data_IF_653822585119
#
_entry.id   IF_653822585119
#
_cell.length_a   1.000
_cell.length_b   1.000
_cell.length_c   1.000
_cell.angle_alpha   90.00
_cell.angle_beta   90.00
_cell.angle_gamma   90.00
#
_symmetry.space_group_name_H-M   'P 1'
#
loop_
_entity.id
_entity.type
_entity.pdbx_description
1 polymer ?
#
# COMPACT_ATOMS: atom_id res chain seq x y z
N UNK A 1 -60.56 4.34 31.27
CA UNK A 1 -59.57 4.80 30.02
C UNK A 1 -58.45 4.12 30.60
N UNK A 2 -57.77 3.23 29.64
CA UNK A 2 -56.70 2.90 29.44
C UNK A 2 -56.14 2.40 27.50
N UNK A 3 -56.01 3.19 26.49
CA UNK A 3 -56.18 2.95 25.90
C UNK A 3 -54.59 2.86 24.86
N UNK A 4 -53.64 2.06 25.55
CA UNK A 4 -52.51 2.03 24.91
C UNK A 4 -52.09 0.54 25.34
N UNK A 5 -52.86 -0.39 24.55
CA UNK A 5 -51.37 -1.59 24.17
C UNK A 5 -50.46 -0.84 23.85
N UNK A 6 -49.63 -1.71 23.47
CA UNK A 6 -48.13 -1.27 23.26
C UNK A 6 -47.99 -2.41 21.92
N UNK A 7 -48.79 -1.99 20.78
CA UNK A 7 -48.54 -2.67 19.51
C UNK A 7 -46.71 -2.55 18.78
N UNK A 8 -46.01 -1.41 19.26
CA UNK A 8 -44.75 -1.49 18.76
C UNK A 8 -43.68 -2.32 19.95
N UNK A 9 -44.13 -2.79 20.63
CA UNK A 9 -42.87 -3.30 21.62
C UNK A 9 -42.52 -4.62 20.77
N UNK A 10 -41.11 -4.36 20.00
CA UNK A 10 -40.49 -5.26 19.07
C UNK A 10 -39.79 -6.56 20.58
N UNK A 11 -40.19 -8.20 19.61
CA UNK A 11 -40.69 -9.34 21.00
C UNK A 11 -39.53 -9.24 20.94
N UNK A 12 -38.38 -9.38 22.13
CA UNK A 12 -36.74 -9.28 22.27
C UNK A 12 -36.36 -10.43 21.78
N UNK A 13 -35.72 -10.79 20.55
CA UNK A 13 -34.80 -11.96 20.22
C UNK A 13 -34.49 -12.51 21.05
N UNK A 14 -34.70 -14.17 21.08
CA UNK A 14 -34.37 -15.42 21.80
C UNK A 14 -32.82 -14.73 21.83
N UNK A 15 -32.14 -14.83 23.14
CA UNK A 15 -30.64 -14.79 23.20
C UNK A 15 -30.15 -15.64 22.02
N UNK A 16 -29.08 -15.08 21.66
CA UNK A 16 -27.88 -15.78 20.69
C UNK A 16 -27.26 -16.81 21.47
N UNK A 17 -27.70 -18.11 20.72
CA UNK A 17 -26.80 -19.14 21.30
C UNK A 17 -25.49 -19.27 21.16
N UNK A 18 -24.76 -18.24 20.52
CA UNK A 18 -23.36 -18.21 19.92
C UNK A 18 -23.30 -17.04 20.39
N UNK A 19 -21.90 -16.95 21.52
CA UNK A 19 -20.96 -16.25 22.00
C UNK A 19 -19.93 -15.41 20.96
N UNK A 20 -20.45 -13.88 21.14
CA UNK A 20 -19.90 -12.96 19.92
C UNK A 20 -17.91 -13.18 20.23
N UNK A 21 -17.46 -14.35 19.29
CA UNK A 21 -16.09 -14.74 19.65
C UNK A 21 -15.24 -13.70 18.85
N UNK A 22 -15.04 -12.50 20.21
CA UNK A 22 -13.90 -11.42 20.38
C UNK A 22 -12.35 -12.84 19.86
N UNK A 23 -12.15 -12.40 18.34
CA UNK A 23 -10.68 -13.32 18.21
C UNK A 23 -9.40 -13.37 19.63
N UNK A 24 -9.57 -13.05 20.40
CA UNK A 24 -8.59 -13.11 21.01
C UNK A 24 -8.23 -14.24 22.27
N UNK A 25 -9.25 -14.89 22.67
CA UNK A 25 -8.93 -15.93 23.40
C UNK A 25 -9.23 -17.72 22.99
N UNK A 26 -9.44 -18.84 22.08
CA UNK A 26 -9.75 -19.58 21.59
C UNK A 26 -8.49 -20.80 22.72
N UNK A 27 -9.11 -21.77 22.79
CA UNK A 27 -8.43 -23.20 23.41
C UNK A 27 -7.19 -23.44 22.24
N UNK A 28 -6.15 -23.58 22.09
CA UNK A 28 -5.00 -24.48 21.36
C UNK A 28 -6.17 -25.14 20.02
N UNK A 29 -6.53 -26.12 20.26
CA UNK A 29 -7.07 -27.24 19.76
C UNK A 29 -8.63 -26.37 18.89
N UNK A 30 -9.20 -25.57 19.67
CA UNK A 30 -10.28 -24.40 19.03
C UNK A 30 -10.00 -23.91 17.95
N UNK A 31 -8.38 -23.12 18.18
CA UNK A 31 -7.44 -22.18 17.23
C UNK A 31 -7.23 -23.30 15.87
N UNK A 32 -6.48 -24.32 16.45
CA UNK A 32 -6.41 -24.70 15.27
C UNK A 32 -7.12 -25.10 13.94
N UNK A 33 -8.39 -26.00 14.59
CA UNK A 33 -9.47 -25.93 13.89
C UNK A 33 -10.18 -25.21 12.95
N UNK A 34 -10.30 -23.99 13.87
CA UNK A 34 -10.99 -22.98 12.78
C UNK A 34 -10.14 -21.91 12.22
N UNK A 35 -9.03 -21.71 13.04
CA UNK A 35 -7.97 -20.81 11.86
C UNK A 35 -6.97 -21.23 11.05
N UNK A 36 -6.88 -22.63 11.69
CA UNK A 36 -5.82 -23.43 10.93
C UNK A 36 -4.82 -23.58 11.19
N UNK A 37 -3.68 -24.19 10.98
CA UNK A 37 -2.11 -24.30 11.61
C UNK A 37 -1.55 -22.53 12.13
N UNK A 38 -0.80 -22.48 12.65
CA UNK A 38 -0.17 -21.50 12.75
C UNK A 38 0.82 -21.16 12.13
N UNK A 39 0.97 -20.60 11.44
CA UNK A 39 2.27 -20.36 10.41
C UNK A 39 3.09 -19.48 11.34
N UNK A 40 3.98 -20.54 11.76
CA UNK A 40 5.18 -19.89 12.77
C UNK A 40 6.06 -18.54 12.10
N UNK A 41 6.27 -18.35 10.81
CA UNK A 41 7.03 -18.09 10.25
C UNK A 41 6.87 -17.62 8.34
N UNK A 42 6.10 -16.73 8.15
CA UNK A 42 5.68 -16.20 6.91
C UNK A 42 7.70 -15.88 5.96
N UNK A 43 7.94 -16.17 5.44
CA UNK A 43 9.17 -16.09 4.48
C UNK A 43 9.11 -16.21 3.16
N UNK A 44 9.24 -14.79 2.48
CA UNK A 44 8.85 -14.33 1.28
C UNK A 44 10.01 -13.82 0.67
N UNK A 45 10.98 -14.35 -0.29
CA UNK A 45 11.87 -13.98 -1.09
C UNK A 45 11.34 -13.05 -2.28
N UNK A 46 11.83 -11.88 -2.01
CA UNK A 46 11.47 -10.92 -3.10
C UNK A 46 12.85 -10.52 -4.04
N UNK A 47 12.86 -10.62 -5.09
CA UNK A 47 14.19 -10.51 -5.76
C UNK A 47 15.38 -10.99 -4.75
N UNK A 48 16.17 -10.39 -4.63
CA UNK A 48 17.37 -10.97 -3.46
C UNK A 48 17.25 -10.58 -2.08
N UNK A 49 16.15 -9.94 -1.87
CA UNK A 49 15.89 -9.90 0.14
C UNK A 49 15.17 -10.66 0.41
N UNK A 50 15.18 -11.14 1.33
CA UNK A 50 14.11 -12.08 1.78
C UNK A 50 13.93 -11.16 3.27
N UNK A 51 12.68 -11.23 2.98
CA UNK A 51 11.22 -10.74 3.69
C UNK A 51 10.38 -11.64 4.78
N UNK A 52 10.65 -11.17 6.07
CA UNK A 52 10.10 -12.44 7.58
C UNK A 52 9.04 -11.56 7.83
N UNK A 53 7.81 -11.97 7.73
CA UNK A 53 6.67 -11.44 8.55
C UNK A 53 6.49 -11.92 9.69
N UNK A 54 6.33 -10.67 10.75
CA UNK A 54 6.27 -10.61 12.21
C UNK A 54 4.66 -11.35 12.61
N UNK A 55 4.70 -12.11 13.22
CA UNK A 55 3.57 -12.75 13.11
C UNK A 55 2.73 -12.07 15.03
N UNK A 56 3.42 -11.23 15.30
CA UNK A 56 3.30 -10.64 16.53
C UNK A 56 2.88 -9.28 16.66
N UNK A 57 3.41 -8.62 15.68
CA UNK A 57 2.99 -7.42 14.88
C UNK A 57 2.41 -7.05 14.15
N UNK A 58 2.23 -7.90 12.85
CA UNK A 58 1.23 -7.61 12.20
C UNK A 58 2.24 -6.99 10.75
N UNK A 59 3.59 -7.16 11.26
CA UNK A 59 4.49 -6.28 9.83
C UNK A 59 5.35 -7.07 9.57
N UNK A 60 5.85 -6.69 8.04
CA UNK A 60 7.11 -7.15 7.59
C UNK A 60 8.27 -6.47 7.68
N UNK A 61 8.87 -7.51 7.82
CA UNK A 61 10.66 -7.40 8.67
C UNK A 61 11.65 -7.68 7.22
N UNK A 62 12.53 -7.04 6.42
CA UNK A 62 13.26 -7.64 5.64
C UNK A 62 14.53 -8.45 6.25
N UNK A 63 14.72 -9.39 6.72
CA UNK A 63 15.41 -9.96 7.61
C UNK A 63 17.25 -9.67 6.79
N UNK A 64 18.10 -9.26 7.80
CA UNK A 64 18.76 -8.59 8.09
C UNK A 64 18.68 -6.51 8.60
N UNK A 65 18.12 -6.64 8.88
CA UNK A 65 17.68 -4.75 9.41
C UNK A 65 17.22 -5.16 11.03
N UNK A 66 18.02 -5.96 11.25
CA UNK A 66 17.88 -5.92 13.50
C UNK A 66 17.74 -4.62 13.94
N UNK A 67 17.52 -3.45 13.51
CA UNK A 67 17.14 -2.85 14.15
C UNK A 67 16.57 -1.38 13.02
N UNK A 68 15.44 -1.82 12.40
CA UNK A 68 15.07 -0.74 11.35
C UNK A 68 13.36 -0.77 10.99
N UNK A 69 12.51 -0.78 11.95
CA UNK A 69 11.31 -1.22 12.38
C UNK A 69 10.78 0.19 11.79
N UNK A 70 9.57 -0.63 11.09
CA UNK A 70 8.64 0.29 9.94
C UNK A 70 9.10 1.59 9.70
N UNK A 71 9.76 2.28 10.48
CA UNK A 71 10.10 4.03 10.28
C UNK A 71 11.03 3.98 9.19
N UNK A 72 12.09 3.47 8.79
CA UNK A 72 13.47 3.54 8.48
C UNK A 72 13.27 3.34 6.77
N UNK A 73 12.51 2.06 6.68
CA UNK A 73 11.87 1.53 5.32
C UNK A 73 11.05 3.11 4.61
N UNK A 74 10.04 3.85 5.39
CA UNK A 74 9.53 4.76 5.07
C UNK A 74 10.70 6.23 4.95
N UNK A 75 10.91 6.18 5.19
CA UNK A 75 11.91 7.96 5.63
C UNK A 75 12.39 7.56 4.10
N UNK A 76 13.27 6.98 4.10
CA UNK A 76 14.60 6.11 3.02
C UNK A 76 13.79 5.99 1.65
N UNK A 77 12.42 5.39 1.97
CA UNK A 77 11.78 5.00 0.22
C UNK A 77 11.09 6.38 -0.10
N UNK A 78 10.63 6.93 0.97
CA UNK A 78 10.11 8.64 0.72
C UNK A 78 11.13 9.66 0.30
N UNK A 79 12.58 9.13 0.88
CA UNK A 79 13.78 10.29 -0.08
C UNK A 79 14.13 9.57 -1.41
N UNK A 80 14.12 8.46 -1.59
CA UNK A 80 14.39 7.85 -3.11
C UNK A 80 13.23 7.78 -4.08
N UNK A 81 11.81 8.53 -3.39
CA UNK A 81 10.48 8.76 -4.21
C UNK A 81 10.47 10.07 -4.21
N UNK A 82 11.70 11.22 -3.34
CA UNK A 82 11.65 12.49 -3.92
C UNK A 82 12.48 12.88 -5.04
N UNK A 83 13.78 11.95 -5.00
CA UNK A 83 14.69 11.64 -5.81
C UNK A 83 13.72 11.73 -7.34
N UNK A 84 13.55 10.62 -7.32
CA UNK A 84 12.78 9.90 -8.75
C UNK A 84 12.24 11.41 -9.47
N UNK A 85 11.19 11.60 -8.38
CA UNK A 85 10.12 13.12 -8.46
C UNK A 85 11.08 14.64 -9.26
N UNK A 86 11.77 14.64 -8.42
CA UNK A 86 13.14 15.35 -9.24
C UNK A 86 13.29 15.04 -10.31
N UNK A 87 14.07 13.83 -10.69
CA UNK A 87 14.71 13.72 -11.86
C UNK A 87 13.58 13.31 -13.42
N UNK A 88 12.50 13.09 -12.61
CA UNK A 88 11.09 12.77 -13.63
C UNK A 88 10.78 14.49 -14.00
N UNK A 89 10.90 15.35 -13.20
CA UNK A 89 10.99 16.51 -13.49
C UNK A 89 11.80 17.56 -14.40
N UNK A 90 13.63 17.36 -14.19
CA UNK A 90 14.30 17.53 -14.67
C UNK A 90 14.22 16.97 -15.89
N UNK A 91 13.98 15.87 -16.47
CA UNK A 91 13.90 14.70 -17.50
C UNK A 91 13.28 15.82 -18.83
N UNK A 92 11.74 16.03 -18.39
CA UNK A 92 10.47 16.45 -18.72
C UNK A 92 11.03 17.75 -19.48
N UNK A 93 11.57 18.88 -18.07
CA UNK A 93 11.98 20.19 -19.02
C UNK A 93 13.32 19.88 -20.12
N UNK A 94 14.38 18.77 -19.69
CA UNK A 94 15.25 18.52 -20.70
C UNK A 94 14.37 18.43 -22.34
N UNK A 95 13.51 17.35 -21.90
CA UNK A 95 12.36 16.62 -23.36
C UNK A 95 11.44 18.71 -23.92
N UNK A 96 11.42 18.85 -23.06
CA UNK A 96 10.76 20.04 -23.54
C UNK A 96 11.96 21.43 -24.01
N UNK A 97 13.22 21.64 -23.72
CA UNK A 97 13.89 22.24 -23.98
C UNK A 97 15.23 21.54 -25.83
N UNK A 98 14.89 20.49 -25.49
CA UNK A 98 15.09 19.74 -27.05
C UNK A 98 14.16 20.42 -27.71
N UNK A 99 12.84 20.24 -27.61
CA UNK A 99 11.74 20.62 -29.13
C UNK A 99 11.93 21.62 -29.16
N UNK A 100 11.78 22.82 -27.87
CA UNK A 100 12.04 24.24 -28.52
C UNK A 100 13.48 24.27 -29.39
N UNK A 101 14.28 23.76 -29.07
CA UNK A 101 15.44 24.01 -29.77
C UNK A 101 15.53 23.31 -31.27
N UNK A 102 15.01 22.25 -31.69
CA UNK A 102 14.71 21.30 -32.65
C UNK A 102 13.55 22.20 -33.55
N UNK A 103 12.76 23.18 -33.16
CA UNK A 103 12.24 23.88 -33.69
C UNK A 103 12.63 25.16 -33.91
N UNK A 104 13.68 26.03 -33.05
CA UNK A 104 14.84 26.51 -33.53
C UNK A 104 15.49 26.62 -34.46
N UNK A 105 15.83 25.23 -34.60
CA UNK A 105 16.78 24.59 -36.14
C UNK A 105 15.97 24.35 -36.80
N UNK A 106 14.95 24.01 -37.11
CA UNK A 106 13.85 23.81 -38.20
C UNK A 106 13.50 25.06 -38.72
N UNK A 107 13.28 26.18 -38.26
CA UNK A 107 13.15 27.27 -38.59
C UNK A 107 13.94 27.95 -39.17
N UNK A 108 15.70 28.02 -38.64
CA UNK A 108 16.40 28.24 -39.22
C UNK A 108 17.28 27.62 -40.61
N UNK A 109 16.55 26.41 -40.41
CA UNK A 109 17.10 25.57 -41.59
C UNK A 109 16.06 26.01 -42.51
N UNK A 110 14.58 26.55 -42.53
CA UNK A 110 13.94 26.42 -43.05
C UNK A 110 14.04 28.26 -43.98
N UNK A 111 14.50 29.17 -42.92
CA UNK A 111 15.11 30.50 -43.61
C UNK A 111 16.34 30.62 -44.65
N UNK A 112 17.37 29.68 -44.06
CA UNK A 112 18.37 29.52 -45.01
C UNK A 112 18.27 28.57 -45.59
N UNK A 113 17.26 27.21 -46.18
CA UNK A 113 16.61 27.04 -47.74
C UNK A 113 15.74 27.74 -48.17
N UNK A 114 16.33 28.52 -49.22
CA UNK A 114 15.46 29.24 -50.15
C UNK A 114 14.41 28.52 -50.93
N UNK A 115 13.42 27.95 -49.92
CA UNK A 115 12.28 27.40 -50.98
C UNK A 115 12.32 27.64 -52.33
N UNK A 116 12.23 26.35 -52.99
CA UNK A 116 12.28 26.25 -54.19
C UNK A 116 10.97 27.12 -54.50
N UNK A 117 11.09 27.85 -55.46
CA UNK A 117 10.33 29.06 -55.99
C UNK A 117 8.96 28.18 -56.55
#
# INVERSE_FOLDING_TARGET
MSFFSNAFSIKKSKPRKYVSRSPLKLPADEMFRELGPKCEVINVKVADKKIIFDTENGDWNTAGAESLGGIASSASAQKIRKQVDVLKEENNMLKLKVDVLLNLVAEFVAELTPSQR
#
